data_IF_079475189003
#
_entry.id   IF_079475189003
#
_cell.length_a   1.000
_cell.length_b   1.000
_cell.length_c   1.000
_cell.angle_alpha   90.00
_cell.angle_beta   90.00
_cell.angle_gamma   90.00
#
_symmetry.space_group_name_H-M   'P 1'
#
loop_
_entity.id
_entity.type
_entity.pdbx_description
1 polymer ?
#
# COMPACT_ATOMS: atom_id res chain seq x y z
N UNK A 1 13.00 -18.54 4.95
CA UNK A 1 13.95 -17.81 5.99
C UNK A 1 12.84 -17.55 6.93
N UNK A 2 13.28 -17.87 8.44
CA UNK A 2 12.49 -17.14 9.59
C UNK A 2 12.81 -16.07 10.12
N UNK A 3 12.26 -15.14 9.43
CA UNK A 3 11.77 -13.45 9.85
C UNK A 3 11.96 -13.03 10.95
N UNK A 4 11.26 -14.05 11.61
CA UNK A 4 11.05 -13.87 13.76
C UNK A 4 12.29 -14.47 14.40
N UNK A 5 13.40 -15.13 13.88
CA UNK A 5 14.57 -15.80 14.70
C UNK A 5 15.09 -14.36 15.30
N UNK A 6 15.16 -14.83 16.80
CA UNK A 6 15.94 -13.70 17.51
C UNK A 6 14.78 -12.46 18.66
N UNK A 7 13.70 -13.01 17.91
CA UNK A 7 12.61 -11.90 18.57
C UNK A 7 12.49 -12.80 20.03
N UNK A 8 12.03 -11.45 21.19
CA UNK A 8 11.65 -11.99 22.46
C UNK A 8 9.92 -12.85 22.72
N UNK A 9 9.24 -12.41 21.37
CA UNK A 9 7.63 -12.73 21.02
C UNK A 9 7.54 -13.38 20.35
N UNK A 10 7.09 -14.57 20.48
CA UNK A 10 6.15 -15.48 19.79
C UNK A 10 5.88 -14.76 18.48
N UNK A 11 6.12 -15.79 17.70
CA UNK A 11 5.74 -15.02 15.88
C UNK A 11 4.32 -14.40 15.57
N UNK A 12 3.32 -15.53 16.33
CA UNK A 12 1.87 -15.12 16.49
C UNK A 12 1.48 -13.95 16.92
N UNK A 13 2.41 -13.02 18.04
CA UNK A 13 1.90 -12.58 18.52
C UNK A 13 2.20 -11.21 17.68
N UNK A 14 3.19 -11.16 17.18
CA UNK A 14 3.79 -10.15 16.57
C UNK A 14 2.71 -10.46 15.22
N UNK A 15 2.48 -11.61 14.44
CA UNK A 15 1.47 -11.04 13.37
C UNK A 15 0.50 -10.69 14.09
N UNK A 16 -0.51 -11.37 14.99
CA UNK A 16 -1.69 -10.41 15.65
C UNK A 16 -1.66 -8.36 15.59
N UNK A 17 -0.21 -8.35 16.38
CA UNK A 17 -0.28 -6.98 16.62
C UNK A 17 0.03 -6.17 15.02
N UNK A 18 0.99 -6.28 14.07
CA UNK A 18 0.93 -5.84 12.87
C UNK A 18 -0.46 -6.04 12.30
N UNK A 19 -0.85 -7.09 12.33
CA UNK A 19 -1.98 -7.71 11.24
C UNK A 19 -3.57 -6.69 11.64
N UNK A 20 -3.40 -6.73 12.82
CA UNK A 20 -4.34 -5.42 13.78
C UNK A 20 -4.57 -4.20 13.20
N UNK A 21 -3.06 -3.90 13.62
CA UNK A 21 -2.72 -2.58 12.90
C UNK A 21 -3.11 -2.04 11.82
N UNK A 22 -2.71 -2.92 10.98
CA UNK A 22 -2.11 -2.41 9.59
C UNK A 22 -3.51 -2.81 8.82
N UNK A 23 -4.36 -3.84 9.68
CA UNK A 23 -5.98 -3.86 9.11
C UNK A 23 -6.70 -2.85 9.47
N UNK A 24 -6.98 -2.44 10.48
CA UNK A 24 -8.02 -1.81 11.39
C UNK A 24 -7.15 -0.22 11.48
N UNK A 25 -8.49 0.72 12.07
CA UNK A 25 -7.59 1.96 11.94
C UNK A 25 -7.38 2.20 13.19
N UNK A 26 -6.74 1.35 14.08
CA UNK A 26 -6.23 1.72 15.41
C UNK A 26 -5.43 1.97 15.82
N UNK A 27 -4.29 2.25 17.09
CA UNK A 27 -3.59 3.19 17.15
C UNK A 27 -2.40 1.87 17.71
N UNK A 28 -1.01 2.22 18.11
CA UNK A 28 -0.56 1.41 19.03
C UNK A 28 -0.69 0.83 20.01
N UNK A 29 -1.09 2.10 21.03
CA UNK A 29 -1.92 1.60 22.60
C UNK A 29 -3.15 0.91 22.55
N UNK A 30 -4.03 1.37 21.63
CA UNK A 30 -5.13 0.59 21.33
C UNK A 30 -4.93 -0.89 21.20
N UNK A 31 -3.92 -1.28 20.19
CA UNK A 31 -3.13 -2.97 19.99
C UNK A 31 -3.10 -3.31 21.06
N UNK A 32 -2.02 -2.12 22.25
CA UNK A 32 -1.32 -3.17 23.27
C UNK A 32 -2.41 -3.50 24.00
N UNK A 33 -3.65 -2.74 24.50
CA UNK A 33 -4.50 -3.12 25.59
C UNK A 33 -5.78 -3.99 25.18
N UNK A 34 -5.72 -4.04 23.58
CA UNK A 34 -6.44 -5.68 22.90
C UNK A 34 -5.34 -6.89 23.09
N UNK A 35 -3.80 -6.75 23.32
CA UNK A 35 -3.11 -7.87 23.56
C UNK A 35 -3.13 -7.89 25.02
N UNK A 36 -3.16 -6.88 26.11
CA UNK A 36 -3.37 -6.88 27.49
C UNK A 36 -4.42 -7.65 27.83
N UNK A 37 -5.62 -7.95 27.51
CA UNK A 37 -7.03 -7.93 27.71
C UNK A 37 -6.84 -9.77 27.45
N UNK A 38 -5.87 -10.17 26.62
CA UNK A 38 -5.18 -11.67 26.27
C UNK A 38 -4.17 -12.44 27.03
N UNK A 39 -3.65 -11.63 28.19
CA UNK A 39 -2.59 -11.96 28.81
C UNK A 39 -1.21 -11.99 28.27
N UNK A 40 -1.25 -10.46 27.34
CA UNK A 40 -0.14 -10.80 26.50
C UNK A 40 0.58 -9.28 26.80
N UNK A 41 1.66 -8.86 27.48
CA UNK A 41 2.38 -7.50 27.97
C UNK A 41 3.40 -7.28 27.13
N UNK A 42 2.79 -6.43 26.23
CA UNK A 42 3.67 -6.05 25.60
C UNK A 42 3.53 -4.23 24.90
N UNK A 43 5.15 -3.51 25.53
CA UNK A 43 4.69 -1.54 24.57
C UNK A 43 4.12 -1.51 23.38
N UNK A 44 3.28 -0.20 23.24
CA UNK A 44 3.11 0.24 22.48
C UNK A 44 4.19 0.72 21.28
N UNK A 45 5.85 1.06 21.96
CA UNK A 45 6.66 1.35 21.28
C UNK A 45 7.31 -0.06 20.60
N UNK A 46 7.01 -1.48 20.73
CA UNK A 46 7.69 -2.73 20.53
C UNK A 46 6.76 -3.07 19.62
N UNK A 47 5.08 -2.71 19.78
CA UNK A 47 4.42 -3.14 18.55
C UNK A 47 4.78 -2.11 17.65
N UNK A 48 5.00 -0.98 17.72
CA UNK A 48 5.61 0.49 16.60
C UNK A 48 6.79 -0.35 15.67
N UNK A 49 7.60 -0.48 16.14
CA UNK A 49 9.05 -0.97 16.40
C UNK A 49 8.48 -2.52 14.82
N UNK A 50 7.76 -3.41 15.65
CA UNK A 50 7.51 -4.68 14.46
C UNK A 50 6.72 -4.46 13.30
N UNK A 51 5.90 -2.93 13.33
CA UNK A 51 5.07 -2.49 12.58
C UNK A 51 6.02 -1.73 11.32
N UNK A 52 6.83 -1.16 11.50
CA UNK A 52 7.98 -0.51 10.78
C UNK A 52 8.68 -1.36 10.02
N UNK A 53 9.25 -2.78 10.99
CA UNK A 53 9.83 -3.75 10.25
C UNK A 53 9.17 -4.08 9.21
N UNK A 54 7.79 -4.98 10.05
CA UNK A 54 7.21 -5.93 9.09
C UNK A 54 6.50 -5.15 8.15
N UNK A 55 5.53 -4.16 7.98
CA UNK A 55 5.29 -3.29 7.26
C UNK A 55 5.60 -3.23 6.08
N UNK A 56 7.40 -2.61 5.52
CA UNK A 56 8.19 -2.92 4.76
C UNK A 56 8.35 -4.02 3.89
N UNK A 57 8.71 -5.25 4.97
CA UNK A 57 8.57 -6.67 4.56
C UNK A 57 7.26 -7.31 3.99
N UNK A 58 6.46 -7.03 4.71
CA UNK A 58 5.04 -7.09 3.81
C UNK A 58 4.81 -7.05 2.41
N UNK A 59 4.83 -5.76 2.47
CA UNK A 59 4.99 -4.71 1.10
C UNK A 59 5.78 -5.57 -0.12
N UNK A 60 7.18 -5.85 0.38
CA UNK A 60 8.03 -5.98 -0.87
C UNK A 60 7.58 -7.35 -1.33
N UNK A 61 7.21 -8.97 -0.29
CA UNK A 61 6.93 -9.55 -0.82
C UNK A 61 5.65 -9.90 -1.46
N UNK A 62 4.55 -9.02 -1.05
CA UNK A 62 3.49 -8.54 -1.97
C UNK A 62 3.40 -8.48 -3.37
N UNK A 63 4.51 -7.47 -3.44
CA UNK A 63 4.92 -6.65 -4.50
C UNK A 63 5.52 -7.97 -5.53
N UNK A 64 6.04 -8.92 -5.03
CA UNK A 64 7.42 -10.03 -5.95
C UNK A 64 6.18 -10.89 -6.00
N UNK A 65 5.15 -11.62 -5.03
CA UNK A 65 3.98 -12.09 -5.73
C UNK A 65 2.80 -11.96 -6.49
N UNK A 66 2.76 -10.43 -7.42
CA UNK A 66 1.36 -9.74 -7.25
C UNK A 66 2.39 -9.00 -8.65
N UNK A 67 3.42 -9.47 -9.18
CA UNK A 67 3.54 -8.88 -10.66
C UNK A 67 2.96 -8.91 -11.83
N UNK A 68 1.96 -9.18 -12.04
CA UNK A 68 1.18 -9.92 -12.97
C UNK A 68 0.03 -8.63 -13.49
N UNK A 69 0.11 -7.41 -13.99
CA UNK A 69 -0.61 -6.27 -14.90
C UNK A 69 -0.05 -5.90 -15.77
N UNK A 70 -0.86 -6.50 -17.35
CA UNK A 70 -0.53 -5.84 -18.30
C UNK A 70 -1.40 -6.02 -18.97
N UNK A 71 -2.67 -5.32 -18.79
CA UNK A 71 -3.86 -4.77 -19.70
C UNK A 71 -4.34 -3.07 -19.01
N UNK A 72 -3.96 -2.67 -17.73
CA UNK A 72 -5.39 -1.42 -17.80
C UNK A 72 -4.50 -1.17 -16.60
N UNK A 73 -3.71 0.16 -16.14
CA UNK A 73 -3.11 0.92 -14.71
C UNK A 73 -4.25 2.44 -14.47
N UNK A 74 -4.55 2.40 -13.30
CA UNK A 74 -5.13 3.42 -13.08
C UNK A 74 -4.15 4.23 -11.92
N UNK A 75 -4.13 5.19 -12.15
CA UNK A 75 -3.01 6.22 -11.32
C UNK A 75 -4.01 7.53 -10.69
N UNK A 76 -3.45 7.70 -9.27
CA UNK A 76 -4.14 8.71 -9.06
C UNK A 76 -3.17 9.21 -7.73
N UNK A 77 -3.18 10.70 -7.33
CA UNK A 77 -3.12 11.18 -6.23
C UNK A 77 -3.78 11.90 -5.13
N UNK A 78 -3.72 11.79 -3.91
CA UNK A 78 -4.44 12.04 -3.08
C UNK A 78 -3.26 12.85 -1.80
N UNK A 79 -4.33 13.25 -1.26
CA UNK A 79 -3.51 14.03 0.53
C UNK A 79 -3.34 13.76 1.71
N UNK A 80 -2.44 13.47 1.90
CA UNK A 80 -2.05 13.12 3.54
C UNK A 80 -1.42 13.84 4.60
N UNK A 81 -2.09 14.06 5.11
CA UNK A 81 -1.55 15.27 6.47
C UNK A 81 -0.65 14.38 7.71
N UNK A 82 0.57 14.99 7.49
CA UNK A 82 1.79 14.41 8.44
C UNK A 82 1.99 15.38 9.77
N UNK A 83 2.16 15.34 10.96
CA UNK A 83 2.19 16.62 11.56
C UNK A 83 1.64 17.57 11.02
N UNK A 84 0.02 17.76 10.90
CA UNK A 84 0.09 19.09 10.37
C UNK A 84 0.11 19.37 9.01
N UNK A 85 1.13 18.75 8.40
CA UNK A 85 1.87 19.59 6.99
C UNK A 85 0.92 18.49 6.20
N UNK A 86 0.04 18.82 4.69
CA UNK A 86 -0.12 18.25 3.55
C UNK A 86 0.90 17.45 2.76
N UNK A 87 1.57 16.85 2.48
CA UNK A 87 1.98 15.47 1.79
C UNK A 87 1.19 15.11 0.62
N UNK A 88 1.96 14.10 -0.35
CA UNK A 88 1.22 13.79 -2.12
C UNK A 88 1.15 11.97 -1.99
N UNK A 89 0.57 11.42 -1.82
CA UNK A 89 0.67 10.02 -2.25
C UNK A 89 0.01 9.24 -3.60
N UNK A 90 1.06 9.12 -4.16
CA UNK A 90 0.72 8.45 -5.58
C UNK A 90 0.04 7.27 -5.44
N UNK A 91 -0.27 7.11 -6.15
CA UNK A 91 -0.67 5.43 -6.32
C UNK A 91 -1.10 5.11 -7.59
N UNK A 92 -0.97 3.72 -7.77
CA UNK A 92 -1.15 2.94 -9.00
C UNK A 92 -1.79 1.40 -8.48
N UNK A 93 -3.02 1.24 -9.53
CA UNK A 93 -3.97 0.16 -9.30
C UNK A 93 -3.99 -0.43 -10.92
N UNK A 94 -4.04 -1.93 -10.84
CA UNK A 94 -4.20 -2.58 -12.05
C UNK A 94 -5.87 -2.70 -11.82
N UNK A 95 -6.36 -3.74 -12.93
CA UNK A 95 -7.61 -3.43 -13.25
C UNK A 95 -8.39 -4.12 -12.45
N UNK A 96 -7.65 -5.05 -11.32
CA UNK A 96 -8.41 -5.81 -10.42
C UNK A 96 -8.71 -5.07 -9.36
N UNK A 97 -7.91 -4.03 -9.37
CA UNK A 97 -8.09 -2.88 -8.09
C UNK A 97 -6.78 -3.30 -7.16
N UNK A 98 -5.63 -4.36 -7.62
CA UNK A 98 -4.46 -4.23 -6.82
C UNK A 98 -3.64 -3.44 -6.80
N UNK A 99 -2.78 -3.11 -5.48
CA UNK A 99 -1.86 -2.22 -5.96
C UNK A 99 -0.88 -2.45 -6.67
N UNK A 100 -0.08 -1.87 -7.52
CA UNK A 100 0.95 -1.88 -8.41
C UNK A 100 2.32 -1.38 -7.77
N UNK A 101 2.37 0.10 -7.11
CA UNK A 101 3.24 0.99 -6.14
C UNK A 101 2.42 1.68 -6.04
N UNK A 102 2.98 2.51 -4.61
CA UNK A 102 2.95 4.19 -3.90
C UNK A 102 3.96 4.60 -4.12
N UNK A 103 4.02 5.94 -3.85
CA UNK A 103 5.27 6.83 -3.80
C UNK A 103 4.20 8.03 -2.64
N UNK A 104 4.73 8.11 -1.99
CA UNK A 104 4.56 9.58 -0.45
C UNK A 104 5.69 10.82 -1.00
N UNK A 105 5.08 11.60 -1.30
CA UNK A 105 6.09 12.76 -1.74
C UNK A 105 5.85 14.16 -0.56
N UNK A 106 6.70 15.00 -0.71
CA UNK A 106 6.12 16.69 -0.15
C UNK A 106 5.65 17.59 -1.01
N UNK A 107 5.55 16.83 -2.09
CA UNK A 107 5.53 17.95 -3.28
C UNK A 107 4.82 17.84 -4.55
N UNK A 108 3.99 18.22 -4.83
CA UNK A 108 2.67 17.97 -6.12
C UNK A 108 3.28 18.36 -7.60
N UNK A 109 3.89 17.98 -8.20
CA UNK A 109 4.90 18.61 -9.47
C UNK A 109 4.44 17.80 -10.48
N UNK A 110 5.20 17.75 -11.80
CA UNK A 110 5.15 17.17 -12.93
C UNK A 110 6.35 16.24 -12.79
N UNK A 111 7.50 16.27 -12.10
CA UNK A 111 8.75 15.65 -11.87
C UNK A 111 8.30 14.46 -11.05
N UNK A 112 7.50 15.09 -10.02
CA UNK A 112 6.96 13.57 -8.99
C UNK A 112 6.57 12.37 -10.23
N UNK A 113 5.18 13.26 -10.58
CA UNK A 113 4.66 12.12 -11.33
C UNK A 113 5.60 11.55 -12.64
N UNK A 114 6.63 12.34 -12.86
CA UNK A 114 7.44 11.60 -14.05
C UNK A 114 8.03 10.72 -13.68
N UNK A 115 8.78 10.79 -12.31
CA UNK A 115 9.68 9.78 -11.44
C UNK A 115 8.63 8.43 -11.10
N UNK A 116 7.04 8.38 -10.70
CA UNK A 116 6.58 7.74 -10.47
C UNK A 116 6.07 6.82 -11.66
N UNK A 117 5.79 7.22 -12.62
CA UNK A 117 5.33 6.81 -14.30
C UNK A 117 6.34 5.83 -14.31
N UNK A 118 7.57 6.39 -14.38
CA UNK A 118 8.93 6.28 -15.10
C UNK A 118 9.17 4.90 -14.19
N UNK A 119 8.76 4.68 -13.04
CA UNK A 119 9.28 3.83 -12.02
C UNK A 119 8.20 2.41 -12.24
N UNK A 120 6.97 2.98 -12.53
CA UNK A 120 6.02 1.98 -12.75
C UNK A 120 6.13 0.99 -14.06
N UNK A 121 6.39 1.72 -15.53
CA UNK A 121 6.92 0.57 -16.61
C UNK A 121 8.13 0.63 -16.59
N UNK A 122 8.88 0.55 -15.64
CA UNK A 122 10.64 -0.17 -15.17
C UNK A 122 10.46 -1.16 -14.83
N UNK A 123 9.63 -1.47 -14.25
CA UNK A 123 8.81 -2.48 -12.95
C UNK A 123 7.84 -3.26 -13.27
N UNK A 124 6.75 -3.32 -14.57
CA UNK A 124 5.83 -3.91 -14.44
C UNK A 124 5.16 -4.04 -16.20
N UNK A 125 6.49 -3.20 -17.15
CA UNK A 125 6.65 -2.76 -18.26
C UNK A 125 5.15 -1.88 -18.82
N UNK A 126 4.88 -1.99 -20.07
CA UNK A 126 3.97 -1.11 -20.65
C UNK A 126 2.42 -1.70 -20.36
N UNK A 127 1.63 -1.24 -20.02
CA UNK A 127 0.26 -1.62 -20.07
C UNK A 127 -0.36 -0.95 -21.29
N UNK A 128 -1.41 -1.63 -21.92
CA UNK A 128 -2.67 -1.18 -23.18
C UNK A 128 -3.19 0.47 -22.41
N UNK A 129 -3.33 0.14 -21.30
CA UNK A 129 -4.56 1.71 -21.45
C UNK A 129 -3.71 2.01 -19.84
N UNK A 130 -3.34 3.80 -19.31
CA UNK A 130 -3.53 4.33 -18.35
C UNK A 130 -4.36 5.11 -18.23
N UNK A 131 -5.25 5.15 -17.10
CA UNK A 131 -6.34 6.10 -16.72
C UNK A 131 -5.91 7.07 -15.63
N UNK A 132 -6.02 7.89 -15.97
CA UNK A 132 -6.00 8.79 -15.04
C UNK A 132 -6.96 10.21 -14.35
N UNK A 133 -6.59 11.09 -13.27
CA UNK A 133 -7.26 12.38 -13.75
C UNK A 133 -7.09 13.25 -14.67
N UNK A 134 -7.66 14.51 -15.17
CA UNK A 134 -6.72 15.61 -15.49
C UNK A 134 -5.76 16.00 -15.02
N UNK A 135 -4.88 16.24 -14.61
CA UNK A 135 -4.16 16.80 -13.55
C UNK A 135 -3.22 17.20 -14.56
N UNK A 136 -2.99 18.39 -14.87
CA UNK A 136 -2.33 18.80 -15.13
C UNK A 136 -0.41 18.26 -15.34
N UNK A 137 0.32 18.13 -14.20
CA UNK A 137 1.20 17.67 -13.71
C UNK A 137 1.63 16.06 -14.47
N UNK A 138 0.07 15.00 -13.99
CA UNK A 138 0.34 13.81 -14.65
C UNK A 138 0.45 13.72 -16.26
N UNK A 139 -0.80 14.96 -17.22
CA UNK A 139 -0.50 14.91 -18.41
C UNK A 139 0.29 15.07 -18.63
N UNK A 140 1.34 16.29 -18.38
CA UNK A 140 2.74 17.01 -19.08
C UNK A 140 3.67 15.79 -18.53
N UNK A 141 3.33 15.19 -17.58
CA UNK A 141 4.45 14.07 -17.00
C UNK A 141 4.42 12.89 -18.09
N UNK A 142 3.16 12.63 -18.20
CA UNK A 142 2.98 11.60 -19.52
C UNK A 142 3.17 11.80 -20.85
N UNK A 143 3.58 12.88 -21.50
CA UNK A 143 3.30 13.33 -22.69
C UNK A 143 5.09 13.30 -22.75
N UNK A 144 6.13 14.10 -21.77
CA UNK A 144 7.45 13.48 -21.48
C UNK A 144 7.75 12.38 -21.46
N UNK A 145 6.95 11.45 -20.94
CA UNK A 145 7.67 10.08 -20.95
C UNK A 145 7.31 9.30 -22.60
N UNK A 146 6.37 9.49 -22.85
CA UNK A 146 5.86 9.29 -24.74
C UNK A 146 7.62 10.06 -25.63
N UNK A 147 7.67 10.79 -25.44
CA UNK A 147 9.00 11.76 -26.14
C UNK A 147 10.23 11.41 -25.80
N UNK A 148 10.06 10.43 -24.41
CA UNK A 148 11.55 9.44 -24.07
C UNK A 148 11.27 8.03 -24.47
N UNK A 149 10.79 8.04 -25.47
CA UNK A 149 10.55 6.67 -25.61
C UNK A 149 9.57 5.36 -24.94
N UNK A 150 9.14 5.83 -23.77
CA UNK A 150 8.31 4.99 -22.95
C UNK A 150 6.89 4.77 -23.00
N UNK A 151 5.91 4.01 -22.59
CA UNK A 151 4.56 4.22 -22.80
C UNK A 151 4.14 4.42 -24.59
N UNK A 152 5.19 4.11 -25.62
CA UNK A 152 4.56 4.35 -27.18
C UNK A 152 3.71 3.30 -27.41
N UNK A 153 2.77 2.09 -27.09
CA UNK A 153 2.01 1.45 -27.32
C UNK A 153 1.09 1.51 -26.30
N UNK A 154 0.79 2.78 -25.26
CA UNK A 154 -0.12 3.18 -24.32
C UNK A 154 -1.16 4.35 -24.62
N UNK A 155 -2.27 3.43 -24.74
CA UNK A 155 -3.15 4.52 -24.64
C UNK A 155 -3.72 5.04 -23.14
N UNK A 156 -3.30 6.70 -22.68
CA UNK A 156 -3.64 7.78 -21.85
C UNK A 156 -5.50 7.99 -22.05
N UNK A 157 -6.35 7.41 -21.03
CA UNK A 157 -7.20 8.15 -20.69
C UNK A 157 -7.37 8.72 -19.40
N UNK A 158 -8.31 9.82 -19.79
CA UNK A 158 -8.42 11.02 -19.04
C UNK A 158 -9.96 11.30 -18.42
N UNK A 159 -10.38 9.63 -18.22
CA UNK A 159 -12.02 10.26 -17.92
C UNK A 159 -11.93 9.81 -16.37
N UNK A 160 -13.33 11.21 -15.60
CA UNK A 160 -13.06 10.81 -14.26
C UNK A 160 -13.45 9.68 -13.61
N UNK A 161 -14.66 9.33 -14.58
CA UNK A 161 -15.42 8.16 -13.74
C UNK A 161 -14.87 6.59 -13.87
N UNK A 162 -14.03 6.88 -14.44
CA UNK A 162 -12.83 5.60 -14.81
C UNK A 162 -11.79 5.44 -13.09
N UNK A 163 -11.77 6.71 -12.24
CA UNK A 163 -10.96 6.71 -11.65
C UNK A 163 -12.08 6.32 -10.17
N UNK A 164 -13.28 6.38 -9.97
CA UNK A 164 -13.67 6.02 -9.01
C UNK A 164 -13.45 5.05 -7.67
N UNK A 165 -12.65 3.74 -8.50
CA UNK A 165 -12.19 2.97 -7.41
C UNK A 165 -10.78 2.98 -7.14
N UNK A 166 -9.99 3.69 -7.85
CA UNK A 166 -8.83 4.36 -7.01
C UNK A 166 -8.96 4.58 -6.01
N UNK A 167 -10.01 6.20 -6.52
CA UNK A 167 -10.71 7.45 -5.16
C UNK A 167 -10.92 6.80 -3.80
N UNK A 168 -11.90 5.62 -4.06
CA UNK A 168 -12.28 4.56 -2.58
C UNK A 168 -11.49 4.02 -1.85
N UNK A 169 -10.58 3.97 -2.83
CA UNK A 169 -9.64 3.12 -2.02
C UNK A 169 -8.06 4.13 -1.18
N UNK A 170 -8.58 5.52 -1.47
CA UNK A 170 -8.00 6.56 -0.69
C UNK A 170 -8.20 6.28 0.78
N UNK A 171 -9.89 6.03 1.19
CA UNK A 171 -10.38 6.25 2.37
C UNK A 171 -9.73 6.00 3.73
N UNK A 172 -9.38 4.41 3.83
CA UNK A 172 -8.58 3.98 4.92
C UNK A 172 -7.30 4.51 4.97
N UNK A 173 -6.72 5.12 4.10
CA UNK A 173 -5.03 5.80 3.94
C UNK A 173 -5.14 6.96 4.55
N UNK A 174 -6.54 7.37 4.67
CA UNK A 174 -7.19 9.09 4.35
C UNK A 174 -7.13 9.27 6.47
N UNK A 175 -8.24 8.00 6.87
CA UNK A 175 -8.91 7.94 8.32
C UNK A 175 -7.14 7.54 9.18
N UNK A 176 -6.93 6.93 8.66
CA UNK A 176 -5.14 7.37 9.76
C UNK A 176 -4.52 8.49 9.71
N UNK A 177 -5.14 9.59 8.94
CA UNK A 177 -3.78 11.13 8.67
C UNK A 177 -3.60 11.35 10.28
N UNK A 178 -4.22 11.59 11.27
CA UNK A 178 -3.85 11.45 12.94
C UNK A 178 -2.65 10.66 13.25
N UNK A 179 -2.44 9.48 12.81
CA UNK A 179 -1.71 8.80 13.24
C UNK A 179 -0.15 8.96 12.54
N UNK A 180 -0.31 9.86 11.32
CA UNK A 180 1.82 10.05 10.84
C UNK A 180 1.96 11.26 11.62
N UNK A 181 3.50 10.21 12.06
CA UNK A 181 4.63 10.98 12.97
C UNK A 181 5.73 11.59 11.73
N UNK A 182 6.05 11.10 10.62
CA UNK A 182 6.98 11.49 9.55
C UNK A 182 6.56 10.86 8.66
N UNK A 183 7.55 11.81 6.91
CA UNK A 183 7.36 10.33 6.40
C UNK A 183 7.88 9.38 5.84
N UNK A 184 9.24 8.96 6.55
CA UNK A 184 9.68 7.96 6.53
C UNK A 184 8.90 6.42 7.03
N UNK A 185 7.82 6.99 8.24
CA UNK A 185 7.07 6.21 9.13
C UNK A 185 6.02 5.75 8.36
N UNK A 186 5.23 6.53 7.86
CA UNK A 186 4.19 7.09 7.12
C UNK A 186 3.82 6.33 5.70
N UNK A 187 5.09 6.24 5.31
CA UNK A 187 5.23 5.56 4.14
C UNK A 187 5.20 4.06 4.28
N UNK A 188 6.41 3.38 5.28
CA UNK A 188 5.97 2.62 5.96
C UNK A 188 4.83 1.77 6.29
N UNK A 189 4.29 2.48 6.97
CA UNK A 189 2.94 2.19 7.55
C UNK A 189 1.97 1.73 6.88
N UNK A 190 2.34 2.87 5.45
CA UNK A 190 0.75 2.82 4.63
C UNK A 190 1.27 1.50 3.45
N UNK A 191 2.70 1.57 2.94
CA UNK A 191 2.34 0.15 2.24
C UNK A 191 2.10 -1.05 2.94
N UNK A 192 2.18 -1.25 4.53
CA UNK A 192 1.51 -2.11 5.08
C UNK A 192 0.30 -2.37 4.76
N UNK A 193 -0.20 -1.55 4.87
CA UNK A 193 -1.59 -1.39 4.89
C UNK A 193 -2.12 -2.03 3.16
N UNK A 194 -1.18 -1.04 2.65
CA UNK A 194 -1.48 -1.70 0.99
C UNK A 194 -1.51 -3.40 0.84
N UNK A 195 -0.73 -3.68 1.31
CA UNK A 195 -0.39 -5.19 1.38
C UNK A 195 -1.46 -5.78 1.84
N UNK A 196 -1.91 -5.79 3.11
CA UNK A 196 -2.74 -5.97 4.01
C UNK A 196 -4.10 -5.89 3.09
N UNK A 197 -4.68 -5.02 2.44
CA UNK A 197 -5.66 -4.63 1.78
C UNK A 197 -5.33 -5.83 0.41
N UNK A 198 -4.29 -5.61 -0.42
CA UNK A 198 -4.40 -6.59 -1.50
C UNK A 198 -4.62 -7.72 -1.10
N UNK A 199 -4.36 -8.26 -0.04
CA UNK A 199 -4.92 -10.01 0.01
C UNK A 199 -6.08 -9.97 0.43
N UNK A 200 -6.74 -8.94 1.36
CA UNK A 200 -8.47 -9.14 1.89
C UNK A 200 -9.17 -8.90 0.18
N UNK A 201 -8.51 -7.73 -0.79
CA UNK A 201 -8.96 -8.17 -2.36
C UNK A 201 -9.21 -9.12 -3.03
N UNK A 202 -8.05 -9.64 -2.71
CA UNK A 202 -7.74 -11.70 -3.58
C UNK A 202 -9.01 -12.43 -2.99
N UNK A 203 -8.89 -12.62 -1.65
CA UNK A 203 -9.42 -13.81 -0.93
C UNK A 203 -11.02 -13.32 -1.41
N UNK A 204 -11.67 -12.07 -1.07
CA UNK A 204 -12.45 -11.92 -1.22
C UNK A 204 -12.98 -11.75 -3.01
N UNK A 205 -12.25 -12.44 -3.85
CA UNK A 205 -11.94 -12.45 -5.59
C UNK A 205 -12.30 -13.93 -5.21
N UNK A 206 -11.30 -14.54 -4.72
CA UNK A 206 -11.18 -15.95 -4.85
C UNK A 206 -12.49 -16.70 -4.27
N UNK A 207 -13.84 -15.41 -3.99
CA UNK A 207 -15.31 -16.57 -3.26
C UNK A 207 -14.83 -16.47 -1.61
N UNK A 208 -14.31 -16.89 -0.86
CA UNK A 208 -13.92 -17.41 0.13
C UNK A 208 -15.03 -16.50 1.37
N UNK A 209 -16.08 -17.11 1.28
CA UNK A 209 -17.58 -16.45 2.06
C UNK A 209 -17.09 -16.62 3.38
N UNK A 210 -16.03 -16.97 4.23
CA UNK A 210 -16.15 -17.10 5.88
C UNK A 210 -14.37 -16.58 5.87
N UNK A 211 -14.50 -15.62 6.89
CA UNK A 211 -13.38 -15.38 7.26
C UNK A 211 -12.29 -14.65 7.00
N UNK A 212 -12.45 -13.55 6.27
CA UNK A 212 -10.60 -13.05 6.12
C UNK A 212 -9.61 -13.22 7.53
N UNK A 213 -8.77 -14.00 7.97
CA UNK A 213 -7.99 -13.51 9.40
C UNK A 213 -7.11 -13.51 8.47
N UNK A 214 -6.62 -11.93 8.47
CA UNK A 214 -5.36 -10.75 8.25
C UNK A 214 -4.19 -11.49 9.20
N UNK A 215 -4.32 -12.56 10.53
CA UNK A 215 -3.22 -13.34 10.45
C UNK A 215 -2.72 -14.49 9.66
N UNK A 216 -3.69 -15.45 9.34
CA UNK A 216 -3.47 -16.27 8.61
C UNK A 216 -3.11 -15.45 7.29
N UNK A 217 -3.45 -14.83 6.62
CA UNK A 217 -3.19 -14.57 4.80
C UNK A 217 -1.85 -13.74 5.39
N UNK A 218 -1.19 -13.13 6.30
CA UNK A 218 -0.13 -12.83 6.94
C UNK A 218 1.08 -13.95 7.07
N UNK A 219 0.86 -15.06 8.25
CA UNK A 219 0.98 -16.17 7.73
C UNK A 219 1.44 -16.96 5.92
N UNK A 220 0.73 -17.07 5.28
CA UNK A 220 0.79 -17.66 4.07
C UNK A 220 1.61 -16.70 3.24
N UNK A 221 1.22 -15.21 3.19
CA UNK A 221 2.32 -14.21 2.52
C UNK A 221 3.61 -14.59 2.83
N UNK A 222 4.01 -14.70 4.68
CA UNK A 222 5.43 -15.12 4.77
C UNK A 222 5.72 -16.76 4.76
N UNK A 223 5.05 -17.27 4.01
CA UNK A 223 5.26 -18.72 4.16
C UNK A 223 5.35 -19.48 5.05
N UNK A 224 4.21 -18.95 6.21
CA UNK A 224 4.28 -19.97 7.26
C UNK A 224 3.62 -20.59 7.55
N UNK A 225 3.08 -22.10 8.03
CA UNK A 225 2.01 -22.94 8.28
C UNK A 225 0.95 -22.36 9.16
N UNK A 226 -0.75 -22.02 8.49
CA UNK A 226 -1.40 -21.46 8.54
C UNK A 226 -1.60 -22.02 10.32
#
# INVERSE_FOLDING_TARGET
MNHFKGKQFQQDVIIVAVGYYLRYNLSYREVQEILYDRGINVSHTTIYRWVQEYGKLLYQIWKKKNKKSFYSWKMDETYIKIKGKWHYLYRAIDADGLILDIWLRKKRDTQAAYAFLKRLVKQFDEPKVVVTDKAPSITSAFKKLKEYGFYQGTEHRTIKYLNNLIEQDHRPVKRRNKFYRSLRTASTTIKGMEAIRGLYKKTRKEGTLFGFSVCTEIKVLLGIPA
#
